data_IF_395170507545
#
_entry.id   IF_395170507545
#
_cell.length_a   1.000
_cell.length_b   1.000
_cell.length_c   1.000
_cell.angle_alpha   90.00
_cell.angle_beta   90.00
_cell.angle_gamma   90.00
#
_symmetry.space_group_name_H-M   'P 1'
#
loop_
_entity.id
_entity.type
_entity.pdbx_description
1 polymer ?
#
# COMPACT_ATOMS: atom_id res chain seq x y z
N UNK A 1 -51.86 -24.96 -40.71
CA UNK A 1 -52.86 -25.94 -41.99
C UNK A 1 -52.07 -25.75 -42.95
N UNK A 2 -51.42 -26.86 -43.79
CA UNK A 2 -51.00 -27.06 -44.76
C UNK A 2 -49.34 -26.58 -45.69
N UNK A 3 -48.40 -27.17 -45.64
CA UNK A 3 -48.24 -28.67 -46.18
C UNK A 3 -47.23 -28.92 -46.35
N UNK A 4 -46.89 -30.12 -46.34
CA UNK A 4 -45.12 -30.62 -46.14
C UNK A 4 -45.45 -31.52 -48.02
N UNK A 5 -44.43 -31.27 -48.79
CA UNK A 5 -43.84 -33.14 -48.53
C UNK A 5 -42.12 -32.99 -49.57
N UNK A 6 -41.96 -34.12 -49.20
CA UNK A 6 -41.04 -35.51 -49.71
C UNK A 6 -39.90 -35.27 -50.17
N UNK A 7 -38.50 -35.52 -50.41
CA UNK A 7 -38.11 -36.27 -50.38
C UNK A 7 -36.58 -37.00 -50.53
N UNK A 8 -36.13 -38.22 -50.08
CA UNK A 8 -35.34 -39.28 -50.56
C UNK A 8 -33.60 -38.78 -50.09
N UNK A 9 -33.26 -39.93 -48.83
CA UNK A 9 -32.33 -40.37 -48.85
C UNK A 9 -30.62 -39.82 -49.36
N UNK A 10 -29.78 -39.63 -48.03
CA UNK A 10 -28.62 -40.19 -48.05
C UNK A 10 -27.96 -41.08 -46.89
N UNK A 11 -27.91 -41.75 -46.32
CA UNK A 11 -26.77 -42.56 -45.29
C UNK A 11 -25.25 -41.99 -45.23
N UNK A 12 -24.27 -41.70 -44.60
CA UNK A 12 -23.90 -42.68 -43.40
C UNK A 12 -22.95 -42.28 -42.30
N UNK A 13 -23.34 -43.53 -41.43
CA UNK A 13 -22.16 -44.25 -40.87
C UNK A 13 -21.35 -42.99 -40.15
N UNK A 14 -21.32 -43.84 -38.57
CA UNK A 14 -20.28 -43.74 -37.63
C UNK A 14 -20.39 -42.49 -36.16
N UNK A 15 -20.25 -42.67 -35.14
CA UNK A 15 -19.35 -42.31 -33.94
C UNK A 15 -19.24 -43.47 -32.96
N UNK A 16 -18.15 -44.18 -32.62
CA UNK A 16 -18.08 -44.93 -31.69
C UNK A 16 -17.12 -44.67 -30.90
N UNK A 17 -17.66 -44.76 -29.55
CA UNK A 17 -16.67 -44.46 -28.47
C UNK A 17 -15.29 -44.49 -28.26
N UNK A 18 -14.79 -43.30 -28.02
CA UNK A 18 -13.35 -43.35 -27.19
C UNK A 18 -13.05 -42.51 -26.21
N UNK A 19 -13.67 -42.87 -25.07
CA UNK A 19 -13.00 -41.67 -24.00
C UNK A 19 -11.56 -41.16 -23.89
N UNK A 20 -12.01 -39.97 -24.22
CA UNK A 20 -10.56 -39.31 -23.92
C UNK A 20 -10.04 -39.66 -22.57
N UNK A 21 -9.23 -39.53 -21.91
CA UNK A 21 -8.80 -39.46 -20.68
C UNK A 21 -7.53 -38.24 -20.87
N UNK A 22 -7.84 -37.33 -20.21
CA UNK A 22 -6.77 -36.13 -19.79
C UNK A 22 -6.03 -36.68 -19.05
N UNK A 23 -4.92 -36.77 -19.66
CA UNK A 23 -3.68 -37.12 -18.66
C UNK A 23 -3.23 -35.47 -18.10
N UNK A 24 -3.70 -35.22 -16.82
CA UNK A 24 -3.46 -34.12 -15.87
C UNK A 24 -1.42 -34.25 -15.97
N UNK A 25 -1.10 -33.38 -16.73
CA UNK A 25 0.49 -33.61 -16.84
C UNK A 25 0.77 -33.03 -15.34
N UNK A 26 1.36 -33.72 -14.38
CA UNK A 26 2.44 -33.17 -13.45
C UNK A 26 3.14 -32.26 -13.50
N UNK A 27 3.28 -30.94 -12.98
CA UNK A 27 4.75 -29.88 -13.13
C UNK A 27 5.86 -30.96 -13.12
N UNK A 28 6.63 -31.10 -14.37
CA UNK A 28 7.81 -31.70 -14.31
C UNK A 28 8.93 -30.76 -13.63
N UNK A 29 9.30 -31.16 -12.41
CA UNK A 29 10.41 -30.69 -11.81
C UNK A 29 11.65 -30.98 -12.71
N UNK A 30 11.94 -29.66 -12.83
CA UNK A 30 12.92 -29.00 -13.36
C UNK A 30 14.04 -29.18 -12.37
N UNK A 31 14.67 -30.83 -13.00
CA UNK A 31 15.78 -30.68 -12.38
C UNK A 31 16.99 -29.83 -12.05
N UNK A 32 17.38 -29.33 -11.31
CA UNK A 32 17.96 -28.02 -10.95
C UNK A 32 19.41 -28.66 -11.26
N UNK A 33 20.63 -27.73 -11.71
CA UNK A 33 21.59 -28.33 -11.93
C UNK A 33 22.31 -28.13 -10.87
N UNK A 34 23.49 -29.07 -11.20
CA UNK A 34 24.86 -29.29 -9.65
C UNK A 34 24.72 -27.52 -9.05
N UNK A 35 25.24 -26.85 -10.20
CA UNK A 35 25.70 -25.34 -9.84
C UNK A 35 24.15 -24.57 -9.64
N UNK A 36 23.38 -25.05 -9.44
CA UNK A 36 21.94 -24.03 -9.12
C UNK A 36 21.88 -24.81 -7.53
N UNK A 37 21.89 -25.85 -7.36
CA UNK A 37 22.12 -26.58 -6.24
C UNK A 37 23.32 -25.61 -5.05
N UNK A 38 24.50 -25.71 -5.75
CA UNK A 38 25.71 -25.35 -4.92
C UNK A 38 25.28 -23.73 -4.29
N UNK A 39 24.52 -22.91 -5.81
CA UNK A 39 24.24 -21.25 -5.15
C UNK A 39 23.10 -21.89 -4.30
N UNK A 40 22.09 -22.23 -4.27
CA UNK A 40 21.03 -22.38 -3.38
C UNK A 40 21.48 -23.06 -2.22
N UNK A 41 22.67 -23.57 -2.33
CA UNK A 41 22.98 -24.24 -0.61
C UNK A 41 23.79 -22.98 -0.14
N UNK A 42 24.61 -22.69 -0.73
CA UNK A 42 25.60 -21.33 -0.53
C UNK A 42 24.70 -20.00 -0.05
N UNK A 43 23.54 -19.70 -0.61
CA UNK A 43 22.50 -18.59 -0.12
C UNK A 43 22.21 -19.20 1.25
N UNK A 44 21.42 -20.08 1.14
CA UNK A 44 20.90 -20.65 2.70
C UNK A 44 21.63 -20.72 3.92
N UNK A 45 23.09 -21.04 3.51
CA UNK A 45 23.88 -21.09 4.79
C UNK A 45 24.93 -19.60 5.31
N UNK A 46 24.58 -18.64 4.01
CA UNK A 46 24.93 -17.15 4.29
C UNK A 46 23.26 -16.67 5.01
N UNK A 47 22.34 -17.01 4.49
CA UNK A 47 20.70 -16.54 5.21
C UNK A 47 20.94 -17.18 6.83
N UNK A 48 21.26 -18.47 6.99
CA UNK A 48 21.99 -19.19 8.07
C UNK A 48 22.21 -18.52 9.56
N UNK A 49 23.68 -18.18 8.40
CA UNK A 49 24.66 -17.47 9.40
C UNK A 49 24.12 -16.03 9.12
N UNK A 50 23.45 -15.09 8.67
CA UNK A 50 23.02 -13.74 8.97
C UNK A 50 21.98 -13.93 10.29
N UNK A 51 20.68 -14.63 10.21
CA UNK A 51 20.16 -15.14 11.15
C UNK A 51 20.46 -15.52 12.59
N UNK A 52 21.89 -16.13 13.03
CA UNK A 52 22.51 -16.67 13.82
C UNK A 52 22.93 -14.95 14.32
N UNK A 53 23.66 -14.38 13.64
CA UNK A 53 24.16 -12.75 13.93
C UNK A 53 23.36 -12.00 14.78
N UNK A 54 21.68 -12.15 14.09
CA UNK A 54 21.18 -11.24 14.31
C UNK A 54 20.45 -11.61 15.25
N UNK A 55 20.61 -13.59 15.48
CA UNK A 55 19.55 -13.71 17.04
C UNK A 55 20.55 -13.25 18.17
N UNK A 56 21.93 -13.08 17.97
CA UNK A 56 22.88 -12.69 19.17
C UNK A 56 22.61 -10.88 19.52
N UNK A 57 22.97 -10.19 18.71
CA UNK A 57 22.23 -8.89 18.13
C UNK A 57 20.58 -8.81 18.99
N UNK A 58 19.63 -9.45 18.74
CA UNK A 58 18.47 -9.55 19.76
C UNK A 58 18.35 -9.81 21.09
N UNK A 59 19.37 -10.84 21.58
CA UNK A 59 19.33 -11.22 22.65
C UNK A 59 20.26 -9.80 23.53
N UNK A 60 21.27 -9.36 22.95
CA UNK A 60 21.43 -7.68 23.54
C UNK A 60 20.31 -7.04 23.75
N UNK A 61 19.98 -6.51 22.84
CA UNK A 61 18.58 -5.61 22.80
C UNK A 61 17.58 -6.00 24.16
N UNK A 62 17.05 -7.12 23.73
CA UNK A 62 16.27 -7.63 25.27
C UNK A 62 16.63 -7.47 26.52
N UNK A 63 18.24 -7.77 26.57
CA UNK A 63 19.35 -7.56 27.65
C UNK A 63 18.66 -5.93 28.54
N UNK A 64 19.15 -5.12 27.18
CA UNK A 64 19.06 -3.52 26.73
C UNK A 64 17.46 -3.58 27.74
N UNK A 65 16.52 -4.26 27.38
CA UNK A 65 15.30 -3.53 27.68
C UNK A 65 14.46 -4.20 29.10
N UNK A 66 15.40 -5.02 29.65
CA UNK A 66 15.49 -5.77 31.22
C UNK A 66 15.95 -4.02 31.50
N UNK A 67 17.14 -3.80 31.59
CA UNK A 67 17.17 -2.62 32.26
C UNK A 67 16.20 -1.38 32.78
N UNK A 68 15.58 -0.93 31.69
CA UNK A 68 14.40 -0.03 31.17
C UNK A 68 13.66 -0.41 32.71
N UNK A 69 13.21 0.25 33.51
CA UNK A 69 11.74 0.43 34.14
C UNK A 69 10.58 0.02 33.64
N UNK A 70 10.06 -1.58 34.15
CA UNK A 70 8.82 -1.93 33.50
C UNK A 70 7.57 -1.10 33.18
N UNK A 71 7.28 0.10 33.64
CA UNK A 71 6.20 1.44 33.61
C UNK A 71 7.08 2.74 32.67
N UNK A 72 8.38 2.42 32.00
CA UNK A 72 8.82 3.46 31.20
C UNK A 72 8.53 2.79 29.56
N UNK A 73 7.49 2.65 29.31
CA UNK A 73 7.40 2.19 28.11
C UNK A 73 7.50 2.79 26.76
N UNK A 74 8.24 4.26 26.61
CA UNK A 74 8.46 5.22 25.90
C UNK A 74 9.71 4.83 25.55
N UNK A 75 10.88 4.66 26.57
CA UNK A 75 12.22 4.43 26.38
C UNK A 75 12.41 2.84 25.64
N UNK A 76 11.31 2.38 26.20
CA UNK A 76 11.74 0.43 25.97
C UNK A 76 10.85 0.07 24.30
N UNK A 77 9.99 1.54 23.83
CA UNK A 77 9.23 1.61 22.24
C UNK A 77 10.63 2.15 21.42
N UNK A 78 11.59 3.21 22.18
CA UNK A 78 12.15 4.06 21.38
C UNK A 78 13.65 3.15 21.02
N UNK A 79 13.71 2.67 21.94
CA UNK A 79 14.89 1.27 22.08
C UNK A 79 14.79 0.24 20.90
N UNK A 80 13.72 0.01 20.73
CA UNK A 80 13.36 -0.96 19.61
C UNK A 80 13.13 -0.07 18.21
N UNK A 81 12.54 1.01 18.17
CA UNK A 81 12.80 1.92 17.13
C UNK A 81 14.00 1.77 16.51
N UNK A 82 15.19 2.61 17.39
CA UNK A 82 16.16 2.77 17.19
C UNK A 82 17.21 1.24 16.53
N UNK A 83 17.02 0.32 17.00
CA UNK A 83 17.39 -0.88 16.69
C UNK A 83 17.13 -1.49 15.75
N UNK A 84 15.81 -1.60 14.88
CA UNK A 84 14.90 -2.19 14.16
C UNK A 84 15.67 -1.86 12.49
N UNK A 85 16.38 -0.90 12.54
CA UNK A 85 16.90 -0.47 11.78
C UNK A 85 17.92 -1.67 11.15
N UNK A 86 18.70 -2.07 12.23
CA UNK A 86 20.08 -2.68 11.72
C UNK A 86 19.66 -3.97 11.80
N UNK A 87 18.44 -4.59 11.64
CA UNK A 87 17.87 -6.21 11.72
C UNK A 87 17.53 -6.23 9.93
N UNK A 88 18.10 -7.37 9.17
CA UNK A 88 17.46 -7.32 7.21
C UNK A 88 16.29 -8.50 7.40
N UNK A 89 16.56 -9.39 8.53
CA UNK A 89 15.87 -10.92 8.34
C UNK A 89 14.49 -10.63 8.94
N UNK A 90 13.65 -10.72 8.11
CA UNK A 90 11.94 -10.76 8.53
C UNK A 90 11.74 -11.70 9.30
N UNK A 91 12.54 -12.85 10.03
CA UNK A 91 11.73 -13.24 10.93
C UNK A 91 12.21 -12.43 12.55
N UNK A 92 13.57 -11.89 12.85
CA UNK A 92 13.96 -11.42 13.37
C UNK A 92 13.23 -9.93 13.57
N UNK A 93 12.77 -9.08 12.90
CA UNK A 93 12.37 -8.28 12.77
C UNK A 93 11.10 -8.06 13.01
N UNK A 94 10.43 -9.31 12.58
CA UNK A 94 8.72 -9.65 13.05
C UNK A 94 9.01 -9.68 14.59
N UNK A 95 9.60 -10.39 15.25
CA UNK A 95 9.64 -10.69 16.65
C UNK A 95 10.10 -9.60 17.14
N UNK A 96 10.73 -8.26 16.86
CA UNK A 96 10.69 -7.41 17.24
C UNK A 96 9.54 -6.55 17.18
N UNK A 97 9.33 -6.40 16.14
CA UNK A 97 8.16 -5.76 16.14
C UNK A 97 6.89 -6.32 16.90
N UNK A 98 6.55 -7.57 17.04
CA UNK A 98 5.69 -8.17 18.27
C UNK A 98 5.99 -7.81 19.75
N UNK A 99 7.55 -7.82 20.59
CA UNK A 99 7.78 -7.13 21.10
C UNK A 99 7.47 -5.30 21.08
N UNK A 100 7.83 -4.24 20.23
CA UNK A 100 6.78 -3.32 20.46
C UNK A 100 5.39 -3.44 20.00
N UNK A 101 4.77 -3.80 19.80
CA UNK A 101 3.46 -4.16 19.51
C UNK A 101 2.56 -4.18 20.87
N UNK A 102 3.15 -5.49 21.96
CA UNK A 102 3.20 -5.12 23.47
C UNK A 102 3.53 -4.13 24.04
N UNK A 103 4.18 -3.43 23.55
CA UNK A 103 4.87 -2.25 24.78
C UNK A 103 4.05 -1.08 24.26
N UNK A 104 3.94 -1.03 23.02
CA UNK A 104 2.66 0.06 22.68
C UNK A 104 1.25 -0.40 23.08
N UNK A 105 0.92 -0.98 22.81
CA UNK A 105 -0.29 -2.06 23.92
C UNK A 105 -0.41 -1.63 25.59
N UNK A 106 0.56 -2.15 26.04
CA UNK A 106 0.18 -1.57 27.29
C UNK A 106 0.28 -0.44 27.56
N UNK A 107 1.26 0.37 27.13
CA UNK A 107 1.29 2.15 27.15
C UNK A 107 0.31 2.78 26.96
N UNK A 108 -0.49 2.47 25.62
CA UNK A 108 -1.73 2.76 25.50
C UNK A 108 -3.08 2.68 26.56
N UNK A 109 -2.82 1.38 27.17
CA UNK A 109 -3.68 1.44 27.99
C UNK A 109 -3.83 2.11 29.59
N UNK A 110 -2.51 1.97 29.43
CA UNK A 110 -2.50 3.02 30.86
C UNK A 110 -2.39 4.89 30.64
N UNK A 111 -2.43 5.00 29.19
CA UNK A 111 -2.88 6.45 28.58
C UNK A 111 -4.51 6.45 28.90
N UNK A 112 -5.30 5.58 28.77
CA UNK A 112 -6.78 5.15 28.12
C UNK A 112 -7.21 5.17 29.52
N UNK A 113 -6.51 4.62 30.36
CA UNK A 113 -7.34 4.62 31.59
C UNK A 113 -7.24 5.76 33.19
N UNK A 114 -6.59 6.73 32.29
CA UNK A 114 -6.64 8.00 33.02
C UNK A 114 -7.68 8.73 32.38
N UNK A 115 -8.17 9.18 33.76
CA UNK A 115 -9.37 10.21 33.51
C UNK A 115 -9.75 11.76 32.94
N UNK A 116 -8.50 12.23 33.25
CA UNK A 116 -7.55 13.30 32.58
C UNK A 116 -6.26 12.97 32.26
N UNK A 117 -6.22 13.19 31.23
CA UNK A 117 -4.77 13.18 29.96
C UNK A 117 -4.26 14.69 30.68
N UNK A 118 -2.90 15.10 30.47
CA UNK A 118 -2.51 16.29 30.19
C UNK A 118 -2.35 16.69 28.65
N UNK A 119 -1.70 17.73 28.74
CA UNK A 119 -1.96 17.86 26.63
C UNK A 119 -0.47 17.42 26.00
N UNK A 120 0.31 17.41 27.24
CA UNK A 120 1.46 16.23 26.55
C UNK A 120 0.85 14.80 26.24
N UNK A 121 0.27 14.51 26.97
CA UNK A 121 -0.17 12.57 27.67
C UNK A 121 -1.01 12.79 26.02
N UNK A 122 -2.01 13.91 25.88
CA UNK A 122 -2.83 13.63 24.43
C UNK A 122 -2.11 13.48 23.53
N UNK A 123 -0.88 13.99 23.53
CA UNK A 123 -0.63 14.04 22.36
C UNK A 123 0.41 12.53 22.24
N UNK A 124 1.15 12.65 23.17
CA UNK A 124 1.91 11.06 22.75
C UNK A 124 0.46 9.67 22.76
N UNK A 125 -0.53 9.64 23.40
CA UNK A 125 -1.79 9.21 22.69
C UNK A 125 -1.79 9.16 21.73
N UNK A 126 -2.33 9.86 20.97
CA UNK A 126 -2.55 10.05 19.22
C UNK A 126 -0.92 9.59 18.44
N UNK A 127 -0.10 9.69 18.86
CA UNK A 127 1.30 9.37 17.80
C UNK A 127 1.62 8.19 18.61
N UNK A 128 0.88 7.10 19.71
CA UNK A 128 1.48 5.99 20.13
C UNK A 128 0.23 5.37 18.95
N UNK A 129 -1.38 5.62 18.69
CA UNK A 129 -1.56 5.37 18.23
C UNK A 129 -1.50 4.86 16.69
N UNK A 130 -0.74 5.80 15.90
CA UNK A 130 -0.72 5.95 14.64
C UNK A 130 0.35 5.04 14.81
N UNK A 131 1.45 5.17 15.64
CA UNK A 131 2.80 3.96 15.80
C UNK A 131 2.56 2.84 15.94
N UNK A 132 1.18 2.20 16.63
CA UNK A 132 0.67 1.33 16.81
C UNK A 132 0.37 0.53 15.30
N UNK A 133 -0.73 1.45 15.03
CA UNK A 133 -1.11 1.10 13.38
C UNK A 133 -0.52 0.89 12.65
N UNK A 134 0.97 1.46 12.27
CA UNK A 134 1.90 1.14 11.93
C UNK A 134 2.58 -0.30 11.45
N UNK A 135 3.06 -0.43 13.29
CA UNK A 135 3.52 -1.40 13.42
C UNK A 135 2.49 -3.00 13.16
N UNK A 136 1.33 -2.76 13.41
CA UNK A 136 0.39 -3.60 13.19
C UNK A 136 0.14 -4.08 11.72
N UNK A 137 0.59 -3.81 10.91
CA UNK A 137 0.55 -2.97 9.55
C UNK A 137 1.74 -3.94 8.75
N UNK A 138 2.90 -3.39 9.62
CA UNK A 138 4.41 -4.35 9.16
C UNK A 138 4.30 -5.71 9.54
N UNK A 139 3.36 -5.83 10.48
CA UNK A 139 3.47 -7.32 11.21
C UNK A 139 2.67 -8.47 10.54
N UNK A 140 1.47 -7.15 9.86
CA UNK A 140 0.95 -8.11 9.17
C UNK A 140 1.28 -8.90 7.39
N UNK A 141 2.10 -7.84 7.21
CA UNK A 141 2.70 -7.51 5.94
C UNK A 141 3.80 -8.74 5.94
N UNK A 142 4.60 -9.10 7.14
CA UNK A 142 5.74 -10.02 7.39
C UNK A 142 5.21 -11.22 7.14
N UNK A 143 4.37 -11.46 8.17
CA UNK A 143 3.37 -12.70 8.35
C UNK A 143 2.45 -12.82 7.13
N UNK A 144 2.99 -12.58 6.18
CA UNK A 144 1.73 -12.45 4.56
C UNK A 144 0.33 -12.77 4.81
N UNK A 145 -0.44 -12.02 6.09
CA UNK A 145 -1.65 -12.23 6.11
C UNK A 145 -2.20 -12.01 4.52
N UNK A 146 -3.58 -12.74 4.83
CA UNK A 146 -4.20 -12.34 3.44
C UNK A 146 -5.60 -11.22 3.54
N UNK A 147 -5.63 -11.77 4.95
CA UNK A 147 -7.29 -10.74 5.50
C UNK A 147 -6.25 -9.28 6.57
N UNK A 148 -5.65 -8.86 5.94
CA UNK A 148 -4.66 -7.85 7.60
C UNK A 148 -6.26 -6.90 8.02
N UNK A 149 -6.95 -6.59 7.04
CA UNK A 149 -8.32 -5.88 7.59
C UNK A 149 -8.92 -5.94 8.98
N UNK A 150 -9.44 -7.75 8.84
CA UNK A 150 -9.78 -8.70 9.91
C UNK A 150 -8.86 -8.52 11.33
N UNK A 151 -7.57 -8.72 10.75
CA UNK A 151 -6.67 -9.17 12.24
C UNK A 151 -6.72 -7.76 12.66
N UNK A 152 -6.71 -6.26 11.79
CA UNK A 152 -6.32 -4.71 12.35
C UNK A 152 -7.76 -4.70 13.30
N UNK A 153 -8.84 -5.12 13.02
CA UNK A 153 -10.09 -5.31 13.04
C UNK A 153 -10.14 -5.55 14.98
N UNK A 154 -9.49 -6.44 15.10
CA UNK A 154 -9.22 -6.84 16.83
C UNK A 154 -8.43 -6.35 17.27
N UNK A 155 -7.93 -5.03 17.50
CA UNK A 155 -7.45 -4.25 17.89
C UNK A 155 -8.39 -2.85 18.04
N UNK A 156 -9.47 -2.77 17.55
CA UNK A 156 -9.92 -1.67 17.29
C UNK A 156 -10.35 -0.93 19.13
N UNK A 157 -10.35 -1.88 19.77
CA UNK A 157 -10.08 -1.24 21.19
C UNK A 157 -9.31 -0.25 21.63
N UNK A 158 -8.07 -1.26 21.67
CA UNK A 158 -6.40 -0.05 21.88
C UNK A 158 -7.05 1.41 20.74
N UNK A 159 -7.55 1.53 19.68
CA UNK A 159 -6.85 2.41 18.63
C UNK A 159 -8.34 3.46 18.66
N UNK A 160 -9.44 2.55 19.17
CA UNK A 160 -10.64 3.83 19.21
C UNK A 160 -11.41 3.49 20.78
N UNK A 161 -11.68 4.20 20.84
CA UNK A 161 -12.76 4.47 22.60
C UNK A 161 -13.96 3.95 21.89
N UNK A 162 -14.46 3.21 22.45
CA UNK A 162 -15.77 1.77 22.89
C UNK A 162 -16.50 2.02 21.30
N UNK A 163 -16.31 0.41 20.83
CA UNK A 163 -17.21 -0.35 19.91
C UNK A 163 -16.23 -1.32 19.12
N UNK A 164 -16.33 -2.50 19.85
CA UNK A 164 -15.61 -3.69 18.71
C UNK A 164 -15.94 -3.90 17.38
N UNK A 165 -17.10 -3.61 17.15
CA UNK A 165 -17.35 -3.88 15.42
C UNK A 165 -17.85 -2.62 15.02
N UNK A 166 -17.90 -1.21 15.35
CA UNK A 166 -18.26 -0.07 14.14
C UNK A 166 -17.22 0.37 13.81
N UNK A 167 -17.54 0.01 11.66
CA UNK A 167 -17.05 0.25 10.73
C UNK A 167 -16.62 1.72 10.69
N UNK A 168 -17.76 2.38 11.10
CA UNK A 168 -17.65 4.40 10.67
C UNK A 168 -16.69 4.34 11.34
N UNK A 169 -16.57 4.09 13.02
CA UNK A 169 -15.58 5.09 13.58
C UNK A 169 -14.31 4.33 13.33
N UNK A 170 -14.06 3.29 12.73
CA UNK A 170 -12.67 2.65 12.68
C UNK A 170 -12.51 3.59 11.05
N UNK A 171 -13.29 3.81 10.26
CA UNK A 171 -13.30 4.77 9.04
C UNK A 171 -12.29 6.15 9.85
N UNK A 172 -13.37 6.34 10.45
CA UNK A 172 -13.19 7.79 10.86
C UNK A 172 -11.60 8.10 11.54
N UNK A 173 -11.42 6.97 12.37
CA UNK A 173 -9.93 7.06 12.48
C UNK A 173 -9.05 6.66 12.10
N UNK A 174 -9.53 6.51 10.82
CA UNK A 174 -7.99 6.19 9.86
C UNK A 174 -8.13 7.27 9.09
N UNK A 175 -8.91 8.14 8.60
CA UNK A 175 -8.80 9.37 8.05
C UNK A 175 -8.44 10.37 8.88
N UNK A 176 -8.61 10.37 9.92
CA UNK A 176 -8.63 11.70 11.18
C UNK A 176 -7.09 11.50 11.82
N UNK A 177 -6.85 10.19 12.18
CA UNK A 177 -5.38 9.65 12.68
C UNK A 177 -4.44 9.71 12.28
N UNK A 178 -4.92 8.42 10.78
CA UNK A 178 -4.15 7.65 10.04
C UNK A 178 -3.79 8.30 8.49
N UNK A 179 -4.60 8.98 8.63
CA UNK A 179 -4.60 9.46 7.09
C UNK A 179 -2.84 9.57 6.41
N UNK A 180 -1.88 10.12 6.90
CA UNK A 180 -0.49 10.43 6.78
C UNK A 180 0.04 9.52 6.34
N UNK A 181 -0.64 7.98 7.17
CA UNK A 181 0.29 6.43 6.87
C UNK A 181 -0.97 5.25 5.96
N UNK A 182 -1.84 6.34 5.72
CA UNK A 182 -2.75 5.78 4.43
C UNK A 182 -1.91 5.51 2.87
N UNK A 183 -1.56 3.82 2.43
CA UNK A 183 -1.07 4.06 1.22
C UNK A 183 -1.50 5.11 0.61
N UNK A 184 -1.49 5.96 -0.44
CA UNK A 184 -1.53 6.92 -1.29
C UNK A 184 -1.79 5.80 -2.43
N UNK A 185 -2.80 6.12 -3.60
CA UNK A 185 -2.67 5.82 -4.89
C UNK A 185 -1.78 5.04 -4.86
N UNK A 186 -1.48 3.96 -5.87
CA UNK A 186 -0.58 2.88 -6.61
C UNK A 186 -0.09 4.62 -7.71
N UNK A 187 0.68 4.82 -7.45
CA UNK A 187 1.54 6.11 -8.63
C UNK A 187 1.49 5.15 -10.00
N UNK A 188 1.40 5.47 -11.14
CA UNK A 188 1.17 4.73 -12.24
C UNK A 188 3.19 4.43 -12.49
N UNK A 189 2.76 4.11 -14.42
CA UNK A 189 4.08 4.40 -14.70
C UNK A 189 4.77 5.72 -15.09
N UNK A 190 5.86 5.69 -14.90
CA UNK A 190 6.69 7.03 -15.08
C UNK A 190 6.24 7.69 -16.48
N UNK A 191 6.08 8.83 -17.08
CA UNK A 191 5.84 9.40 -17.82
C UNK A 191 6.70 10.40 -18.26
N UNK A 192 7.48 10.33 -19.47
CA UNK A 192 8.58 11.09 -20.14
C UNK A 192 7.91 12.80 -19.89
N UNK A 193 6.92 12.95 -19.80
CA UNK A 193 6.03 14.86 -19.70
C UNK A 193 6.13 15.31 -18.89
N UNK A 194 6.43 14.28 -17.74
CA UNK A 194 7.14 14.84 -15.97
C UNK A 194 7.79 13.90 -15.67
N UNK A 195 9.30 14.93 -15.31
CA UNK A 195 10.55 13.90 -15.36
C UNK A 195 10.35 13.70 -13.35
N UNK A 196 9.79 14.96 -13.01
CA UNK A 196 9.76 15.47 -11.62
C UNK A 196 9.17 14.51 -10.61
N UNK A 197 8.27 14.03 -11.17
CA UNK A 197 7.11 12.81 -10.42
C UNK A 197 6.53 11.91 -11.27
N UNK A 198 5.79 10.84 -10.38
CA UNK A 198 5.23 9.59 -10.96
C UNK A 198 3.72 10.06 -11.24
N UNK A 199 3.05 10.26 -12.04
CA UNK A 199 1.86 10.73 -12.33
C UNK A 199 0.65 9.65 -12.36
N UNK A 200 -0.22 10.04 -11.65
CA UNK A 200 -1.23 9.08 -11.39
C UNK A 200 -1.52 8.64 -13.04
N UNK A 201 -2.62 7.47 -13.18
CA UNK A 201 -3.17 6.89 -14.48
C UNK A 201 -3.79 7.93 -15.41
N UNK A 202 -5.08 8.43 -14.20
CA UNK A 202 -6.00 9.84 -15.10
C UNK A 202 -4.94 10.86 -15.44
N UNK A 203 -3.58 11.21 -14.95
CA UNK A 203 -3.21 12.77 -15.41
C UNK A 203 -2.18 11.67 -16.42
N UNK A 204 -1.95 10.71 -16.73
CA UNK A 204 -1.29 10.42 -17.80
C UNK A 204 -2.49 10.42 -19.09
N UNK A 205 -3.35 9.39 -18.89
CA UNK A 205 -5.07 10.04 -19.97
C UNK A 205 -4.85 11.51 -20.16
N UNK A 206 -5.21 12.12 -19.52
CA UNK A 206 -5.28 13.74 -19.36
C UNK A 206 -4.38 14.62 -20.56
N UNK A 207 -3.07 13.88 -20.25
CA UNK A 207 -1.99 14.58 -20.94
C UNK A 207 -1.76 14.31 -22.73
N UNK A 208 -2.27 12.60 -22.53
CA UNK A 208 -2.60 12.18 -24.27
C UNK A 208 -3.78 12.99 -25.10
N UNK A 209 -5.01 12.74 -24.17
CA UNK A 209 -6.23 13.31 -24.87
C UNK A 209 -5.53 14.93 -25.33
N UNK A 210 -5.06 15.64 -24.52
CA UNK A 210 -4.22 17.33 -24.74
C UNK A 210 -3.84 16.77 -25.88
N UNK A 211 -2.68 16.08 -26.08
CA UNK A 211 -1.64 15.88 -27.06
C UNK A 211 -2.46 15.17 -28.26
N UNK A 212 -3.45 14.69 -28.54
CA UNK A 212 -4.74 14.31 -29.14
C UNK A 212 -5.45 15.57 -29.95
N UNK A 213 -5.63 16.64 -29.17
CA UNK A 213 -6.35 17.57 -29.22
C UNK A 213 -8.00 17.39 -28.87
N UNK A 214 -7.70 16.29 -27.84
CA UNK A 214 -9.27 16.04 -27.66
C UNK A 214 -10.02 17.26 -26.39
N UNK A 215 -11.08 17.12 -26.92
CA UNK A 215 -12.03 17.83 -25.16
C UNK A 215 -11.95 16.49 -24.35
N UNK A 216 -11.93 17.03 -22.84
CA UNK A 216 -11.66 16.09 -21.47
C UNK A 216 -12.53 16.79 -20.53
N UNK A 217 -12.80 16.01 -20.12
CA UNK A 217 -13.54 16.24 -18.52
C UNK A 217 -13.20 16.04 -17.38
N UNK A 218 -12.55 16.15 -16.44
CA UNK A 218 -11.93 15.82 -15.11
C UNK A 218 -12.64 15.66 -14.17
N UNK A 219 -13.19 14.82 -12.93
CA UNK A 219 -13.65 14.56 -12.09
C UNK A 219 -12.69 14.11 -11.02
N UNK A 220 -12.07 14.96 -10.10
CA UNK A 220 -11.06 14.36 -8.83
C UNK A 220 -11.19 15.44 -7.70
N UNK A 221 -10.63 14.67 -6.96
CA UNK A 221 -11.06 15.62 -5.90
C UNK A 221 -10.10 16.78 -5.76
N UNK A 222 -10.00 18.14 -4.77
CA UNK A 222 -9.61 19.07 -4.60
C UNK A 222 -8.13 18.49 -3.60
N UNK A 223 -6.63 19.51 -4.41
CA UNK A 223 -5.76 19.11 -4.26
C UNK A 223 -5.03 17.55 -4.91
N UNK A 224 -5.81 17.13 -5.87
CA UNK A 224 -5.49 15.84 -6.72
C UNK A 224 -4.30 15.94 -7.63
N UNK A 225 -4.33 17.68 -7.86
CA UNK A 225 -2.86 18.20 -9.21
C UNK A 225 -3.92 18.42 -10.05
N UNK A 226 -5.09 18.97 -10.21
CA UNK A 226 -6.01 19.12 -11.63
C UNK A 226 -4.96 20.46 -12.23
N UNK A 227 -4.92 21.16 -11.25
CA UNK A 227 -4.25 22.78 -11.49
C UNK A 227 -3.04 22.71 -11.99
N UNK A 228 -1.90 21.91 -11.60
CA UNK A 228 -1.01 20.89 -12.22
C UNK A 228 -1.23 20.99 -13.64
N UNK A 229 -2.03 19.73 -13.94
CA UNK A 229 -2.49 19.25 -15.48
C UNK A 229 -2.86 20.70 -16.32
N UNK A 230 -3.44 21.09 -15.77
CA UNK A 230 -3.97 22.48 -16.40
C UNK A 230 -2.63 23.02 -17.24
N UNK A 231 -1.58 23.26 -16.40
CA UNK A 231 -0.81 24.04 -17.25
C UNK A 231 0.05 23.04 -17.79
N UNK A 232 -0.35 22.02 -17.87
CA UNK A 232 0.39 21.64 -19.52
C UNK A 232 -0.77 21.85 -20.51
N UNK A 233 -1.92 21.70 -20.53
CA UNK A 233 -2.75 22.49 -21.49
C UNK A 233 -2.38 23.44 -22.08
N UNK A 234 -2.31 24.43 -21.23
CA UNK A 234 -2.05 26.15 -21.55
C UNK A 234 -0.88 25.83 -22.49
N UNK A 235 0.50 24.90 -21.42
CA UNK A 235 1.65 25.26 -22.51
C UNK A 235 1.54 24.73 -23.53
N UNK A 236 1.04 23.56 -24.27
CA UNK A 236 0.61 23.01 -25.12
C UNK A 236 0.23 24.21 -26.48
N UNK A 237 -0.83 24.45 -25.87
CA UNK A 237 -0.78 25.66 -26.84
C UNK A 237 -0.01 27.02 -27.18
N UNK A 238 0.36 27.60 -25.90
CA UNK A 238 1.01 28.83 -25.95
C UNK A 238 3.11 28.59 -26.52
N UNK A 239 3.14 26.97 -26.57
CA UNK A 239 4.28 26.56 -27.33
C UNK A 239 4.70 25.98 -28.49
N UNK A 240 3.59 26.00 -29.37
CA UNK A 240 3.11 25.32 -30.27
C UNK A 240 3.83 26.13 -31.43
N UNK A 241 4.70 25.49 -31.95
CA UNK A 241 5.69 26.06 -33.09
C UNK A 241 4.85 26.67 -34.78
N UNK A 242 4.13 25.17 -34.55
CA UNK A 242 3.45 25.52 -35.45
C UNK A 242 2.03 26.38 -35.96
N UNK A 243 1.64 26.87 -34.47
CA UNK A 243 0.55 27.88 -34.18
C UNK A 243 1.34 28.93 -33.49
N UNK A 244 1.74 29.52 -33.98
CA UNK A 244 2.62 30.99 -32.90
C UNK A 244 1.32 32.07 -32.43
N UNK A 245 0.83 32.07 -33.12
CA UNK A 245 -0.57 32.76 -32.38
C UNK A 245 -1.93 31.93 -31.73
N UNK A 246 -1.16 31.08 -31.36
CA UNK A 246 -3.01 29.93 -30.79
C UNK A 246 -3.17 30.63 -29.36
N UNK A 247 -4.13 30.94 -29.05
CA UNK A 247 -4.33 31.47 -28.02
C UNK A 247 -5.12 30.77 -26.77
N UNK A 248 -5.16 30.70 -25.59
CA UNK A 248 -5.73 29.60 -24.51
C UNK A 248 -6.44 30.65 -23.65
N UNK A 249 -7.66 30.32 -22.80
CA UNK A 249 -8.92 31.25 -22.19
C UNK A 249 -8.44 29.92 -20.90
N UNK A 250 -8.35 30.47 -20.02
CA UNK A 250 -8.59 30.13 -18.51
C UNK A 250 -9.46 30.94 -17.67
N UNK A 251 -10.23 29.79 -17.12
CA UNK A 251 -11.83 30.60 -16.58
C UNK A 251 -11.88 29.97 -15.62
N UNK A 252 -11.86 30.87 -14.49
CA UNK A 252 -11.91 30.32 -12.90
C UNK A 252 -12.95 30.85 -12.32
N UNK A 253 -14.00 30.36 -11.56
CA UNK A 253 -15.14 31.17 -10.75
C UNK A 253 -14.76 32.02 -9.93
N UNK A 254 -13.41 32.53 -9.61
CA UNK A 254 -13.32 33.93 -8.53
C UNK A 254 -12.04 34.86 -8.90
N UNK A 255 -11.85 35.97 -8.92
CA UNK A 255 -10.83 36.81 -8.92
C UNK A 255 -9.30 35.85 -8.20
N UNK A 256 -9.36 35.55 -7.01
CA UNK A 256 -8.29 35.05 -5.94
C UNK A 256 -7.44 34.03 -6.60
N UNK A 257 -8.30 32.77 -7.50
CA UNK A 257 -7.87 31.51 -7.86
C UNK A 257 -6.93 32.43 -9.60
N UNK A 258 -7.36 33.59 -10.52
CA UNK A 258 -7.00 33.70 -11.13
C UNK A 258 -5.62 34.41 -10.90
N UNK A 259 -5.76 35.30 -10.05
CA UNK A 259 -4.07 35.69 -9.59
C UNK A 259 -3.09 34.25 -8.37
N UNK A 260 -3.47 33.49 -7.72
CA UNK A 260 -2.64 32.39 -8.01
C UNK A 260 -2.54 31.76 -9.09
N UNK A 261 -2.82 31.25 -10.28
CA UNK A 261 -2.51 30.99 -11.55
C UNK A 261 -1.04 32.11 -12.14
N UNK A 262 -1.81 33.42 -12.09
CA UNK A 262 -1.13 34.14 -12.91
C UNK A 262 0.07 34.97 -12.53
N UNK A 263 0.58 34.30 -11.14
CA UNK A 263 1.37 34.56 -9.94
C UNK A 263 2.15 36.65 -10.37
N UNK A 264 2.25 36.24 -8.79
CA UNK A 264 2.75 37.48 -8.16
C UNK A 264 3.86 37.88 -8.46
#
# INVERSE_FOLDING_TARGET
DEANPTDRSNSPIASGSKKQQQHKGQPREVKQTKAQRIIEQNNQRMMNKRLAEETDKMRNVEDQLTKIPSDNHSDAIDLIDERLVNFETSTIRLELLKRKFDLQRKYLRTLKKKQNLTIEERSTLELLQIGFFATMTEIAHLENVVDAFSEKMKFTEELVDDSPLDREKWYRFQLEKINSRLPRREQGIRDNRLPDFIPDKWQVEFLDAVDKRQSIIIVAPTASGKTYASYYAIGTVLKDKNDPNGVCVYVAPTKALINQVAGN
#
